data_IF_190931436058
#
_entry.id   IF_190931436058
#
_cell.length_a   1.000
_cell.length_b   1.000
_cell.length_c   1.000
_cell.angle_alpha   90.00
_cell.angle_beta   90.00
_cell.angle_gamma   90.00
#
_symmetry.space_group_name_H-M   'P 1'
#
loop_
_entity.id
_entity.type
_entity.pdbx_description
1 polymer ?
#
# COMPACT_ATOMS: atom_id res chain seq x y z
N UNK A 1 20.49 0.24 48.19
CA UNK A 1 19.92 -0.70 48.15
C UNK A 1 18.57 -0.22 48.21
N UNK A 2 18.23 0.38 46.96
CA UNK A 2 16.75 0.77 47.24
C UNK A 2 15.77 1.67 45.64
N UNK A 3 16.84 1.19 44.54
CA UNK A 3 16.19 1.65 43.50
C UNK A 3 16.73 0.55 42.60
N UNK A 4 15.98 -0.37 42.18
CA UNK A 4 16.37 -1.51 41.49
C UNK A 4 14.74 -2.05 41.06
N UNK A 5 13.78 -1.42 42.58
CA UNK A 5 12.61 -2.11 42.40
C UNK A 5 11.06 -1.67 41.32
N UNK A 6 11.61 -0.35 41.11
CA UNK A 6 10.99 0.55 40.68
C UNK A 6 10.99 0.60 39.28
N UNK A 7 11.07 -0.82 38.66
CA UNK A 7 11.50 -1.21 36.95
C UNK A 7 10.69 -1.91 36.77
N UNK A 8 9.31 -1.39 36.18
CA UNK A 8 8.34 -1.85 34.80
C UNK A 8 7.24 -2.59 36.01
N UNK A 9 5.89 -1.84 36.48
CA UNK A 9 4.78 -2.82 36.16
C UNK A 9 4.27 -2.88 34.65
N UNK A 10 4.20 -3.50 34.00
CA UNK A 10 3.57 -3.91 33.16
C UNK A 10 1.98 -3.77 32.95
N UNK A 11 2.06 -2.57 32.14
CA UNK A 11 0.65 -1.75 32.15
C UNK A 11 -0.25 -2.43 31.18
N UNK A 12 -1.36 -2.68 31.76
CA UNK A 12 -2.28 -3.49 30.89
C UNK A 12 -3.40 -2.39 30.10
N UNK A 13 -4.02 -2.63 29.56
CA UNK A 13 -5.28 -1.57 28.32
C UNK A 13 -6.35 -2.68 27.76
N UNK A 14 -7.25 -2.72 27.83
CA UNK A 14 -8.76 -2.86 27.22
C UNK A 14 -8.85 -2.60 25.86
N UNK A 15 -9.40 -3.68 25.03
CA UNK A 15 -9.56 -3.66 23.42
C UNK A 15 -9.88 -2.20 22.98
N UNK A 16 -10.23 -1.25 23.63
CA UNK A 16 -10.88 -0.11 23.19
C UNK A 16 -9.68 0.86 23.25
N UNK A 17 -8.89 0.85 24.38
CA UNK A 17 -7.28 1.93 24.58
C UNK A 17 -6.41 0.88 23.76
N UNK A 18 -6.22 -0.18 23.38
CA UNK A 18 -5.45 -1.40 22.91
C UNK A 18 -5.61 -0.90 20.94
N UNK A 19 -7.12 -0.66 20.74
CA UNK A 19 -7.35 0.21 19.45
C UNK A 19 -6.98 1.27 18.91
N UNK A 20 -6.96 2.27 20.25
CA UNK A 20 -6.56 3.51 19.94
C UNK A 20 -4.50 3.48 20.07
N UNK A 21 -4.11 2.52 20.45
CA UNK A 21 -3.09 2.59 20.30
C UNK A 21 -2.46 2.18 19.09
N UNK A 22 -3.40 1.10 18.73
CA UNK A 22 -2.80 0.81 17.54
C UNK A 22 -3.27 1.32 16.25
N UNK A 23 -4.10 2.76 16.49
CA UNK A 23 -4.91 3.49 14.85
C UNK A 23 -6.00 2.37 14.56
N UNK A 24 -6.95 1.24 15.12
CA UNK A 24 -7.47 -0.05 14.34
C UNK A 24 -8.63 0.18 15.37
N UNK A 25 -9.87 -0.48 14.53
CA UNK A 25 -11.03 -0.60 15.37
C UNK A 25 -11.58 -1.76 16.53
N UNK A 26 -11.85 -1.71 17.99
CA UNK A 26 -11.82 -2.73 18.50
C UNK A 26 -12.17 -3.95 17.61
N UNK A 27 -13.58 -3.92 17.01
CA UNK A 27 -14.13 -5.17 16.39
C UNK A 27 -12.77 -5.75 15.51
N UNK A 28 -11.97 -4.96 14.71
CA UNK A 28 -10.16 -5.59 14.25
C UNK A 28 -9.58 -6.52 15.44
N UNK A 29 -9.48 -5.92 16.66
CA UNK A 29 -8.87 -6.79 17.71
C UNK A 29 -9.63 -7.89 18.12
N UNK A 30 -11.19 -7.92 18.18
CA UNK A 30 -11.96 -8.91 18.19
C UNK A 30 -11.55 -10.43 17.68
N UNK A 31 -11.53 -9.46 15.93
CA UNK A 31 -11.20 -10.53 15.05
C UNK A 31 -9.67 -10.97 15.27
N UNK A 32 -9.13 -10.16 15.43
CA UNK A 32 -7.43 -11.04 15.81
C UNK A 32 -7.48 -12.31 16.25
N UNK A 33 -8.31 -11.53 17.87
CA UNK A 33 -8.48 -13.16 18.80
C UNK A 33 -8.83 -14.01 18.41
N UNK A 34 -10.00 -14.18 17.72
CA UNK A 34 -10.52 -15.31 17.33
C UNK A 34 -9.84 -16.34 16.01
N UNK A 35 -8.71 -15.32 15.51
CA UNK A 35 -8.14 -16.37 14.17
C UNK A 35 -6.50 -16.54 14.79
N UNK A 36 -6.06 -15.99 16.26
CA UNK A 36 -5.45 -15.58 16.36
C UNK A 36 -3.74 -15.34 15.87
N UNK A 37 -4.26 -14.16 15.08
CA UNK A 37 -3.42 -13.48 14.02
C UNK A 37 -3.05 -11.69 14.57
N UNK A 38 -3.21 -11.91 16.14
CA UNK A 38 -3.04 -10.40 16.37
C UNK A 38 -2.17 -10.32 18.16
N UNK A 39 -2.19 -8.89 18.26
CA UNK A 39 -1.23 -8.89 19.57
C UNK A 39 -1.27 -9.56 20.78
N UNK A 40 -0.92 -9.99 21.27
CA UNK A 40 -0.98 -10.85 22.63
C UNK A 40 -1.97 -10.73 23.74
N UNK A 41 -2.89 -11.28 23.71
CA UNK A 41 -4.19 -11.00 24.76
C UNK A 41 -4.29 -11.98 26.31
N UNK A 42 -4.31 -11.14 27.08
CA UNK A 42 -5.05 -11.97 28.44
C UNK A 42 -6.40 -11.89 29.00
N UNK A 43 -6.65 -12.90 29.85
CA UNK A 43 -7.87 -12.59 30.39
C UNK A 43 -7.71 -12.70 32.35
N UNK A 44 -7.97 -11.54 32.36
CA UNK A 44 -7.45 -11.08 33.97
C UNK A 44 -9.06 -11.19 34.55
N UNK A 45 -9.45 -12.26 35.39
CA UNK A 45 -10.53 -11.60 35.99
C UNK A 45 -11.76 -11.34 34.96
N UNK A 46 -12.06 -12.37 34.01
CA UNK A 46 -12.72 -12.76 33.12
C UNK A 46 -12.81 -11.35 32.06
N UNK A 47 -11.96 -10.45 32.00
CA UNK A 47 -11.29 -9.66 31.42
C UNK A 47 -10.39 -9.40 30.11
N UNK A 48 -11.21 -8.98 28.74
CA UNK A 48 -9.44 -9.22 27.96
C UNK A 48 -8.88 -8.16 28.08
N UNK A 49 -7.58 -8.26 28.36
CA UNK A 49 -6.69 -7.14 28.31
C UNK A 49 -5.17 -7.61 26.95
N UNK A 50 -4.49 -6.55 27.17
CA UNK A 50 -3.26 -6.30 26.17
C UNK A 50 -2.17 -5.66 26.81
N UNK A 51 -0.85 -6.20 27.68
CA UNK A 51 0.25 -5.88 28.08
C UNK A 51 0.27 -4.49 26.97
N UNK A 52 0.21 -3.26 27.04
CA UNK A 52 1.42 -2.04 26.17
C UNK A 52 2.21 -2.28 25.33
N UNK A 53 3.43 -2.77 26.26
CA UNK A 53 5.12 -3.45 25.34
C UNK A 53 4.27 -5.00 24.49
N UNK A 54 3.06 -5.57 24.77
CA UNK A 54 3.00 -6.85 23.49
C UNK A 54 2.21 -5.93 22.42
N UNK A 55 1.67 -4.75 22.74
CA UNK A 55 0.72 -3.88 21.22
C UNK A 55 1.63 -3.49 20.33
N UNK A 56 2.68 -2.47 21.19
CA UNK A 56 3.69 -1.63 20.74
C UNK A 56 4.40 -2.67 19.76
N UNK A 57 5.10 -3.60 20.86
CA UNK A 57 5.96 -5.08 19.96
C UNK A 57 5.62 -5.58 19.00
N UNK A 58 3.94 -5.94 18.91
CA UNK A 58 3.04 -6.92 17.83
C UNK A 58 2.84 -5.32 16.66
N UNK A 59 2.91 -4.31 16.99
CA UNK A 59 2.91 -3.17 16.05
C UNK A 59 4.22 -3.21 15.28
N UNK A 60 5.24 -3.55 15.75
CA UNK A 60 6.53 -3.31 15.22
C UNK A 60 7.08 -4.88 14.46
N UNK A 61 5.95 -5.60 13.92
CA UNK A 61 6.43 -6.67 14.49
C UNK A 61 5.54 -7.58 13.11
N UNK A 62 4.84 -7.12 11.94
CA UNK A 62 3.84 -6.86 10.72
C UNK A 62 5.75 -7.70 10.58
N UNK A 63 7.00 -6.69 9.67
CA UNK A 63 7.62 -6.74 9.41
C UNK A 63 8.80 -7.80 9.84
N UNK A 64 8.82 -8.18 11.53
CA UNK A 64 9.81 -9.14 12.00
C UNK A 64 8.98 -10.88 11.94
N UNK A 65 7.44 -10.49 11.45
CA UNK A 65 7.44 -11.86 11.18
C UNK A 65 6.91 -12.03 9.72
N UNK A 66 8.00 -11.65 8.53
CA UNK A 66 7.60 -11.75 7.46
C UNK A 66 9.27 -12.04 7.23
N UNK A 67 9.80 -12.82 5.98
CA UNK A 67 10.91 -12.98 5.31
C UNK A 67 10.89 -11.63 4.55
N UNK A 68 12.00 -11.12 4.56
CA UNK A 68 12.12 -9.48 3.39
C UNK A 68 12.48 -10.16 1.85
N UNK A 69 11.85 -9.69 1.18
CA UNK A 69 11.91 -9.66 -0.11
C UNK A 69 12.91 -8.68 -0.77
N UNK A 70 14.09 -9.58 -0.83
CA UNK A 70 15.45 -8.59 -1.57
C UNK A 70 14.91 -8.51 -3.44
N UNK A 71 14.85 -7.53 -2.96
CA UNK A 71 14.89 -6.87 -5.16
C UNK A 71 16.35 -6.64 -5.43
N UNK A 72 16.48 -7.83 -6.04
CA UNK A 72 17.47 -8.20 -6.65
C UNK A 72 17.32 -7.09 -8.50
N UNK A 73 18.41 -6.42 -8.68
CA UNK A 73 18.46 -5.36 -10.08
C UNK A 73 18.06 -6.58 -11.00
N UNK A 74 16.86 -5.82 -11.51
CA UNK A 74 16.56 -6.36 -12.50
C UNK A 74 15.41 -5.02 -13.25
N UNK A 75 15.69 -6.00 -14.70
CA UNK A 75 14.95 -4.70 -15.97
C UNK A 75 14.02 -5.53 -15.76
N UNK A 76 13.36 -5.68 -14.83
CA UNK A 76 11.44 -6.39 -14.87
C UNK A 76 10.53 -5.20 -15.62
N UNK A 77 10.02 -5.98 -16.48
CA UNK A 77 8.08 -5.23 -17.31
C UNK A 77 8.02 -4.87 -16.40
N UNK A 78 6.86 -3.75 -16.93
CA UNK A 78 6.35 -2.80 -15.72
C UNK A 78 4.77 -3.81 -15.78
N UNK A 79 4.19 -3.82 -14.49
CA UNK A 79 3.41 -4.95 -14.39
C UNK A 79 2.17 -3.73 -13.52
N UNK A 80 0.81 -3.46 -13.86
CA UNK A 80 0.23 -3.11 -13.35
C UNK A 80 -1.04 -3.69 -12.79
N UNK A 81 -1.90 -3.50 -11.35
CA UNK A 81 -2.65 -4.02 -11.31
C UNK A 81 -4.02 -4.15 -11.81
N UNK A 82 -5.04 -4.37 -12.17
CA UNK A 82 -5.96 -4.40 -13.08
C UNK A 82 -6.92 -3.72 -12.49
N UNK A 83 -7.26 -4.07 -10.59
CA UNK A 83 -7.88 -2.97 -10.24
C UNK A 83 -7.78 -1.40 -10.25
N UNK A 84 -6.67 -1.22 -10.08
CA UNK A 84 -6.15 0.40 -9.95
C UNK A 84 -6.38 1.18 -11.40
N UNK A 85 -6.65 0.30 -12.51
CA UNK A 85 -6.45 1.12 -13.64
C UNK A 85 -7.26 1.69 -14.37
N UNK A 86 -9.06 1.55 -13.59
CA UNK A 86 -10.00 2.37 -14.23
C UNK A 86 -10.59 3.12 -12.64
N UNK A 87 -10.45 2.83 -11.91
CA UNK A 87 -11.07 3.96 -10.39
C UNK A 87 -10.24 4.65 -10.34
N UNK A 88 -10.53 5.55 -8.73
CA UNK A 88 -9.93 6.60 -8.66
C UNK A 88 -9.36 6.42 -7.26
N UNK A 89 -8.82 5.72 -7.71
CA UNK A 89 -7.50 5.57 -6.03
C UNK A 89 -6.84 6.28 -5.94
N UNK A 90 -6.71 7.42 -6.78
CA UNK A 90 -5.41 8.04 -6.66
C UNK A 90 -5.93 9.39 -7.00
N UNK A 91 -5.45 10.77 -6.61
CA UNK A 91 -5.58 12.29 -7.02
C UNK A 91 -4.69 12.13 -8.30
N UNK A 92 -5.57 12.54 -9.39
CA UNK A 92 -5.09 13.06 -10.67
C UNK A 92 -4.34 14.48 -10.75
N UNK A 93 -4.36 15.27 -9.69
CA UNK A 93 -3.45 16.42 -9.96
C UNK A 93 -2.70 16.25 -9.03
N UNK A 94 -1.96 17.34 -9.27
CA UNK A 94 -0.16 17.35 -8.62
C UNK A 94 -0.48 18.31 -7.40
N UNK A 95 -1.50 18.87 -7.35
CA UNK A 95 -1.93 19.31 -5.75
C UNK A 95 -2.10 19.03 -4.90
N UNK A 96 -1.84 19.50 -3.50
CA UNK A 96 -2.51 18.41 -2.49
C UNK A 96 -4.04 18.56 -2.39
N UNK A 97 -4.03 17.50 -2.32
CA UNK A 97 -5.42 16.82 -2.10
C UNK A 97 -5.93 16.03 -0.63
N UNK A 98 -6.98 16.91 0.04
CA UNK A 98 -7.33 16.34 1.34
C UNK A 98 -8.94 16.15 0.98
N UNK A 99 -9.24 16.93 -0.02
CA UNK A 99 -10.94 16.43 -0.24
C UNK A 99 -11.21 14.51 -0.44
N UNK A 100 -11.32 13.92 0.20
CA UNK A 100 -12.24 12.91 -0.28
C UNK A 100 -12.13 12.31 -1.48
N UNK A 101 -12.01 11.32 -2.32
CA UNK A 101 -12.89 10.64 -2.95
C UNK A 101 -13.70 9.23 -2.87
N UNK A 102 -14.74 9.92 -3.49
CA UNK A 102 -16.19 8.83 -3.07
C UNK A 102 -16.63 8.77 -4.40
N UNK A 103 -16.50 7.07 -5.11
CA UNK A 103 -16.36 6.41 -6.07
C UNK A 103 -17.69 5.22 -5.75
N UNK A 104 -18.78 5.06 -6.85
CA UNK A 104 -19.97 4.30 -7.04
C UNK A 104 -20.16 3.99 -8.32
N UNK A 105 -20.27 2.47 -8.64
CA UNK A 105 -20.33 2.32 -10.12
C UNK A 105 -21.20 0.55 -9.74
N UNK A 106 -22.13 0.20 -9.97
CA UNK A 106 -23.08 -0.74 -9.50
C UNK A 106 -22.59 -1.33 -7.92
N UNK A 107 -22.26 -2.53 -8.23
CA UNK A 107 -21.44 -3.04 -6.46
C UNK A 107 -20.65 -2.59 -6.07
N UNK A 108 -19.84 -1.87 -6.66
CA UNK A 108 -18.42 -1.80 -6.52
C UNK A 108 -18.11 -0.06 -6.32
N UNK A 109 -17.91 -0.21 -4.85
CA UNK A 109 -17.72 1.24 -3.66
C UNK A 109 -16.00 1.43 -3.80
N UNK A 110 -15.57 2.34 -3.93
CA UNK A 110 -14.30 2.67 -3.65
C UNK A 110 -14.31 4.30 -2.87
N UNK A 111 -13.79 4.53 -1.53
CA UNK A 111 -13.29 5.51 -0.86
C UNK A 111 -11.99 5.70 -0.64
N UNK A 112 -11.34 7.02 -0.89
CA UNK A 112 -9.79 7.56 -0.48
C UNK A 112 -9.97 8.45 0.66
N UNK A 113 -9.06 8.40 1.70
CA UNK A 113 -9.30 9.44 2.55
C UNK A 113 -7.74 9.54 2.64
N UNK A 114 -7.47 11.34 2.81
CA UNK A 114 -6.14 11.70 3.30
C UNK A 114 -5.82 12.21 4.37
N UNK A 115 -5.25 12.16 4.97
CA UNK A 115 -4.48 12.93 6.42
C UNK A 115 -4.24 14.11 5.85
N UNK A 116 -4.59 15.30 6.30
CA UNK A 116 -4.22 16.93 5.69
C UNK A 116 -2.94 16.86 5.66
N UNK A 117 -1.89 16.38 7.10
CA UNK A 117 -0.48 16.74 7.08
C UNK A 117 0.63 16.65 5.43
N UNK A 118 0.17 15.10 4.91
CA UNK A 118 0.80 15.11 3.71
C UNK A 118 0.06 14.53 2.29
N UNK A 119 -1.41 14.79 2.56
CA UNK A 119 -2.41 14.64 1.40
C UNK A 119 -2.68 13.50 0.53
N UNK A 120 -3.86 13.50 -0.16
CA UNK A 120 -3.42 12.08 -0.76
C UNK A 120 -2.66 11.73 -1.58
N UNK A 121 -2.14 9.99 -1.83
CA UNK A 121 -1.93 9.90 -2.83
C UNK A 121 -1.84 9.82 -3.93
N UNK A 122 -0.99 10.39 -4.93
CA UNK A 122 -1.42 10.68 -6.46
C UNK A 122 -1.12 10.39 -7.48
N UNK A 123 -1.51 9.94 -8.95
CA UNK A 123 -1.04 9.25 -9.70
C UNK A 123 0.71 8.76 -9.88
N UNK A 124 0.99 9.87 -9.62
CA UNK A 124 2.73 9.58 -9.43
C UNK A 124 2.92 9.06 -8.76
N UNK A 125 2.21 8.40 -7.11
CA UNK A 125 2.70 7.57 -6.12
C UNK A 125 2.89 6.42 -6.57
N UNK A 126 1.55 6.02 -7.63
CA UNK A 126 1.22 4.80 -7.92
C UNK A 126 2.34 4.13 -8.83
N UNK A 127 3.63 4.92 -9.37
CA UNK A 127 4.92 4.41 -9.35
C UNK A 127 5.08 3.21 -8.89
N UNK A 128 5.65 3.78 -7.68
CA UNK A 128 6.16 2.74 -6.26
C UNK A 128 5.22 1.09 -6.58
N UNK A 129 4.14 1.32 -6.51
CA UNK A 129 3.32 0.29 -6.54
C UNK A 129 3.40 -0.53 -7.83
N UNK A 130 3.54 -0.32 -8.73
CA UNK A 130 3.68 -0.50 -10.39
C UNK A 130 5.28 -1.12 -10.60
N UNK A 131 6.15 -0.46 -9.66
CA UNK A 131 7.51 -1.07 -9.98
C UNK A 131 7.34 -2.19 -8.48
N UNK A 132 6.92 -2.37 -7.28
CA UNK A 132 7.12 -3.31 -6.88
C UNK A 132 6.20 -4.34 -7.32
N UNK A 133 4.74 -4.68 -8.02
CA UNK A 133 4.43 -5.65 -8.95
C UNK A 133 5.22 -5.86 -10.02
N UNK A 134 5.88 -5.23 -10.21
CA UNK A 134 6.71 -5.71 -11.29
C UNK A 134 7.75 -6.85 -10.88
N UNK A 135 8.51 -5.82 -9.76
CA UNK A 135 9.29 -6.81 -9.23
C UNK A 135 9.18 -8.40 -8.71
N UNK A 136 7.95 -8.04 -7.91
CA UNK A 136 7.47 -9.29 -7.67
C UNK A 136 6.81 -10.57 -8.17
N UNK A 137 6.30 -10.27 -9.57
CA UNK A 137 5.83 -10.56 -10.80
C UNK A 137 7.25 -11.42 -11.53
N UNK A 138 8.05 -10.59 -11.78
CA UNK A 138 9.44 -11.13 -12.61
C UNK A 138 10.25 -12.29 -11.58
N UNK A 139 10.09 -11.76 -9.95
CA UNK A 139 10.88 -13.11 -9.12
C UNK A 139 10.19 -14.40 -9.06
N UNK A 140 8.52 -14.51 -9.01
CA UNK A 140 7.92 -15.38 -9.25
C UNK A 140 7.80 -16.14 -10.57
N UNK A 141 8.23 -15.40 -11.74
CA UNK A 141 8.18 -15.91 -13.08
C UNK A 141 9.44 -16.92 -13.12
N UNK A 142 10.55 -16.36 -12.04
CA UNK A 142 12.26 -17.11 -12.13
C UNK A 142 11.79 -17.82 -10.88
N UNK A 143 10.73 -18.50 -10.25
CA UNK A 143 10.21 -19.29 -9.36
C UNK A 143 11.08 -18.96 -7.86
N UNK A 144 11.49 -17.64 -7.26
CA UNK A 144 11.92 -17.32 -6.00
C UNK A 144 10.74 -17.02 -5.36
N UNK A 145 11.16 -17.11 -4.38
CA UNK A 145 10.02 -16.90 -3.47
C UNK A 145 9.81 -15.59 -2.72
N UNK A 146 8.45 -14.54 -3.00
CA UNK A 146 7.93 -13.62 -2.74
C UNK A 146 7.84 -13.35 -1.23
N UNK A 147 7.59 -11.69 -1.17
CA UNK A 147 6.68 -11.44 -0.22
C UNK A 147 6.51 -10.24 -0.03
N UNK A 148 5.34 -9.78 0.81
CA UNK A 148 4.68 -8.73 0.82
C UNK A 148 6.09 -7.75 1.35
N UNK A 149 6.89 -7.78 2.29
CA UNK A 149 7.57 -6.76 3.13
C UNK A 149 9.02 -7.14 2.02
N UNK A 150 9.47 -5.66 1.65
CA UNK A 150 10.34 -5.48 0.06
C UNK A 150 11.54 -4.62 0.93
N UNK A 151 13.12 -5.35 0.65
CA UNK A 151 13.97 -4.72 0.98
C UNK A 151 14.19 -3.92 -0.53
N UNK A 152 15.15 -3.15 -1.17
CA UNK A 152 15.91 -2.23 -1.96
C UNK A 152 16.39 -1.46 -1.58
N UNK A 153 16.64 -0.63 -2.91
CA UNK A 153 17.94 0.83 -3.09
C UNK A 153 17.35 1.33 -3.84
N UNK A 154 16.93 2.82 -3.07
CA UNK A 154 16.31 4.04 -4.20
C UNK A 154 16.61 3.92 -5.06
N UNK A 155 17.66 3.71 -5.51
CA UNK A 155 18.33 4.08 -6.95
C UNK A 155 17.77 2.90 -7.75
N UNK A 156 17.73 1.70 -7.27
CA UNK A 156 17.13 0.76 -8.21
C UNK A 156 15.57 0.81 -8.59
N UNK A 157 15.05 1.76 -7.62
CA UNK A 157 13.54 2.01 -8.00
C UNK A 157 13.41 3.17 -8.85
N UNK A 158 14.19 4.20 -8.62
CA UNK A 158 14.10 5.61 -9.59
C UNK A 158 14.53 5.01 -11.16
N UNK A 159 15.60 4.14 -10.90
CA UNK A 159 16.08 4.17 -12.16
C UNK A 159 14.97 3.20 -13.13
N UNK A 160 14.35 1.90 -12.07
CA UNK A 160 13.82 1.40 -12.77
C UNK A 160 12.09 1.94 -13.78
N UNK A 161 11.86 2.90 -12.54
CA UNK A 161 10.65 3.83 -13.33
C UNK A 161 11.12 5.50 -14.25
N UNK A 162 12.25 5.60 -14.83
CA UNK A 162 13.12 6.44 -15.13
C UNK A 162 12.82 7.70 -14.48
N UNK A 163 13.45 7.66 -13.56
CA UNK A 163 13.60 9.34 -12.42
C UNK A 163 15.15 9.38 -12.26
N UNK A 164 15.74 10.41 -12.15
CA UNK A 164 17.02 10.81 -11.71
C UNK A 164 17.37 9.88 -10.17
N UNK A 165 18.13 10.56 -10.20
CA UNK A 165 18.59 9.82 -9.07
C UNK A 165 19.39 10.56 -7.97
N UNK A 166 18.88 11.80 -8.04
CA UNK A 166 19.42 13.04 -7.30
C UNK A 166 18.98 13.23 -5.72
N UNK A 167 19.43 14.08 -4.72
CA UNK A 167 18.82 14.78 -3.66
C UNK A 167 17.43 14.71 -4.11
N UNK A 168 17.30 15.62 -5.18
CA UNK A 168 15.92 15.88 -4.92
C UNK A 168 14.67 14.65 -4.97
N UNK A 169 14.92 14.09 -6.06
CA UNK A 169 14.33 12.75 -6.19
C UNK A 169 14.17 11.65 -5.23
N UNK A 170 15.08 11.88 -4.51
CA UNK A 170 15.05 11.12 -3.22
C UNK A 170 13.81 11.89 -2.32
N UNK A 171 14.11 12.61 -2.01
CA UNK A 171 12.88 13.26 -1.50
C UNK A 171 11.72 13.41 -2.19
N UNK A 172 11.57 13.11 -3.21
CA UNK A 172 10.56 13.15 -3.71
C UNK A 172 9.90 11.72 -3.77
N UNK A 173 10.78 10.33 -3.48
CA UNK A 173 10.07 9.38 -3.10
C UNK A 173 9.60 9.19 -1.60
N UNK A 174 10.59 9.69 -0.87
CA UNK A 174 9.93 9.87 0.74
C UNK A 174 8.51 10.67 0.72
N UNK A 175 8.56 11.35 0.27
CA UNK A 175 7.45 12.13 0.16
C UNK A 175 6.19 11.12 -0.34
N UNK A 176 6.01 10.75 -1.87
CA UNK A 176 5.89 9.75 -2.38
C UNK A 176 5.24 8.08 -0.89
N UNK A 177 6.18 8.01 -0.50
CA UNK A 177 5.98 6.87 0.66
C UNK A 177 5.10 7.34 1.50
N UNK A 178 5.31 8.56 2.45
CA UNK A 178 4.42 9.07 3.11
C UNK A 178 3.22 9.36 2.44
N UNK A 179 2.74 9.55 1.84
CA UNK A 179 1.27 9.72 1.31
C UNK A 179 1.08 8.47 0.83
N UNK A 180 1.85 7.31 0.12
CA UNK A 180 0.93 6.34 0.25
C UNK A 180 0.66 5.49 1.63
N UNK A 181 1.42 5.54 2.54
CA UNK A 181 1.05 5.21 4.04
C UNK A 181 0.26 5.61 4.92
N UNK A 182 -0.09 7.32 4.49
CA UNK A 182 -1.62 8.11 4.85
C UNK A 182 -2.75 7.95 4.17
N UNK A 183 -2.99 7.11 3.22
CA UNK A 183 -4.09 7.20 2.40
C UNK A 183 -4.32 6.20 2.81
N UNK A 184 -5.58 6.36 3.03
CA UNK A 184 -6.75 5.30 3.75
C UNK A 184 -7.72 4.74 2.65
N UNK A 185 -7.55 3.71 1.99
CA UNK A 185 -8.74 3.15 0.97
C UNK A 185 -9.37 2.26 1.72
N UNK A 186 -10.81 2.22 1.65
CA UNK A 186 -12.02 1.46 1.46
C UNK A 186 -12.37 0.78 0.24
N UNK A 187 -12.83 -0.43 0.09
CA UNK A 187 -13.41 -0.82 -1.44
C UNK A 187 -14.44 -2.03 -1.12
N UNK A 188 -14.94 -2.23 -2.06
CA UNK A 188 -15.98 -3.62 -2.29
C UNK A 188 -15.28 -4.32 -3.28
N UNK A 189 -14.06 -4.05 -3.95
CA UNK A 189 -13.41 -4.82 -4.83
C UNK A 189 -12.71 -5.80 -3.97
N UNK A 190 -13.08 -7.37 -4.91
CA UNK A 190 -12.66 -8.49 -4.37
C UNK A 190 -13.44 -8.99 -3.21
N UNK A 191 -14.26 -8.38 -2.71
CA UNK A 191 -15.42 -8.77 -1.93
C UNK A 191 -15.62 -10.64 -2.47
N UNK A 192 -15.66 -11.29 -1.73
CA UNK A 192 -15.82 -12.67 -2.26
C UNK A 192 -17.31 -12.56 -1.62
N UNK A 193 -17.99 -13.72 -1.36
CA UNK A 193 -19.48 -13.80 -1.38
C UNK A 193 -19.47 -13.77 0.48
N UNK A 194 -18.81 -13.60 1.32
CA UNK A 194 -18.61 -12.53 2.45
C UNK A 194 -18.61 -11.30 2.04
N UNK A 195 -19.50 -10.65 1.43
CA UNK A 195 -19.20 -9.00 1.52
C UNK A 195 -18.65 -8.48 2.60
N UNK A 196 -17.21 -7.99 2.03
CA UNK A 196 -16.27 -7.64 3.32
C UNK A 196 -15.82 -6.54 2.96
N UNK A 197 -16.16 -5.48 3.24
CA UNK A 197 -15.31 -4.30 3.27
C UNK A 197 -13.66 -4.31 3.56
N UNK A 198 -12.75 -3.79 2.30
CA UNK A 198 -11.40 -3.62 2.48
C UNK A 198 -11.28 -2.94 2.91
N UNK A 199 -10.14 -2.04 4.22
CA UNK A 199 -9.53 -0.74 4.50
C UNK A 199 -8.39 -0.91 4.64
N UNK A 200 -7.41 -0.37 4.10
CA UNK A 200 -6.10 -0.64 3.92
C UNK A 200 -5.58 0.47 3.57
N UNK A 201 -3.83 1.30 3.91
CA UNK A 201 -3.05 2.06 3.52
C UNK A 201 -2.11 0.99 1.84
N UNK A 202 -1.51 1.88 0.92
CA UNK A 202 -1.01 1.32 -0.09
C UNK A 202 0.31 0.80 0.90
N UNK A 203 0.85 1.35 1.62
CA UNK A 203 1.98 1.18 2.31
C UNK A 203 1.80 0.91 3.99
N UNK A 204 2.02 -0.08 4.49
CA UNK A 204 1.68 -0.69 5.81
C UNK A 204 2.76 0.26 6.60
N UNK A 205 3.76 0.17 5.99
CA UNK A 205 4.85 0.26 7.26
C UNK A 205 6.00 1.17 5.92
N UNK A 206 6.78 1.51 6.46
CA UNK A 206 8.23 1.40 5.52
C UNK A 206 9.43 2.62 6.44
N UNK A 207 10.79 1.98 5.97
CA UNK A 207 11.97 2.27 7.05
C UNK A 207 13.31 3.03 6.09
N UNK A 208 14.25 3.66 6.29
CA UNK A 208 14.94 3.69 5.60
C UNK A 208 16.03 3.08 6.44
N UNK A 209 17.08 2.45 5.85
CA UNK A 209 17.96 1.37 6.25
C UNK A 209 19.38 2.14 6.11
N UNK A 210 19.84 2.77 7.37
CA UNK A 210 21.23 3.58 7.82
C UNK A 210 22.03 2.93 8.68
N UNK A 211 23.19 3.23 8.28
CA UNK A 211 24.35 2.51 9.15
C UNK A 211 24.23 3.62 10.30
N UNK A 212 24.87 3.07 10.92
CA UNK A 212 25.47 3.81 12.60
C UNK A 212 26.07 5.04 12.14
N UNK A 213 26.71 5.10 10.96
CA UNK A 213 27.66 6.04 10.50
C UNK A 213 27.06 6.51 9.27
N UNK A 214 25.54 6.87 9.56
CA UNK A 214 24.81 7.45 8.50
C UNK A 214 24.41 7.60 7.19
N UNK A 215 25.27 6.53 6.36
CA UNK A 215 25.14 6.39 5.30
C UNK A 215 23.72 5.17 4.88
N UNK A 216 22.72 5.48 4.13
CA UNK A 216 21.54 4.86 3.48
C UNK A 216 21.75 3.53 2.29
N UNK A 217 21.52 2.21 3.59
CA UNK A 217 21.96 1.44 2.62
C UNK A 217 20.70 0.77 1.72
N UNK A 218 19.38 1.62 2.17
CA UNK A 218 18.16 0.84 1.58
C UNK A 218 16.95 1.31 2.05
N UNK A 219 16.29 0.80 1.50
CA UNK A 219 14.97 1.14 1.81
C UNK A 219 14.34 0.00 1.70
N UNK A 220 12.79 -0.09 2.80
CA UNK A 220 12.26 -1.66 3.06
C UNK A 220 10.74 -0.70 3.23
N UNK A 221 9.68 -1.31 3.20
CA UNK A 221 8.51 -1.10 2.93
C UNK A 221 7.51 -2.73 3.33
N UNK A 222 6.53 -2.53 3.56
CA UNK A 222 5.29 -3.38 3.84
C UNK A 222 4.12 -2.99 2.63
N UNK A 223 3.53 -4.03 1.95
CA UNK A 223 2.69 -3.41 1.17
C UNK A 223 1.67 -4.41 2.41
N UNK A 224 0.50 -3.83 1.68
CA UNK A 224 -0.86 -4.42 2.02
C UNK A 224 -1.27 -5.84 1.86
N UNK A 225 -1.80 -6.26 2.51
CA UNK A 225 -2.26 -8.17 1.71
C UNK A 225 -3.16 -8.10 0.71
N UNK A 226 -4.03 -7.31 0.17
CA UNK A 226 -4.91 -6.81 0.06
C UNK A 226 -4.17 -6.30 -1.50
N UNK A 227 -3.27 -5.91 -1.96
CA UNK A 227 -2.28 -5.48 -3.17
C UNK A 227 -1.58 -6.52 -3.56
N UNK A 228 -0.78 -7.66 -2.37
CA UNK A 228 0.01 -8.14 -2.47
C UNK A 228 -0.64 -9.24 -3.23
N UNK A 229 -2.00 -9.87 -2.87
CA UNK A 229 -2.88 -10.97 -3.30
C UNK A 229 -3.23 -10.78 -4.74
N UNK A 230 -3.32 -9.53 -5.45
CA UNK A 230 -3.81 -8.81 -6.33
C UNK A 230 -2.69 -9.08 -7.26
N UNK A 231 -1.45 -9.09 -6.96
CA UNK A 231 -0.25 -9.24 -7.50
C UNK A 231 -0.04 -10.62 -8.00
N UNK A 232 0.09 -11.40 -7.24
CA UNK A 232 -0.03 -13.00 -7.04
C UNK A 232 -0.96 -13.73 -8.10
N UNK A 233 -2.19 -13.50 -8.05
CA UNK A 233 -2.93 -13.50 -8.81
C UNK A 233 -2.97 -13.06 -10.43
N UNK A 234 -2.57 -13.76 -11.18
CA UNK A 234 -1.63 -13.17 -12.70
C UNK A 234 -3.09 -12.91 -13.41
N UNK A 235 -4.15 -13.46 -13.19
CA UNK A 235 -5.41 -12.61 -13.65
C UNK A 235 -5.92 -11.19 -13.63
N UNK A 236 -5.14 -10.55 -12.36
CA UNK A 236 -4.96 -9.54 -12.06
C UNK A 236 -3.87 -8.99 -12.15
N UNK A 237 -3.29 -8.79 -13.00
CA UNK A 237 -2.22 -8.14 -13.47
C UNK A 237 -2.05 -8.21 -15.07
N UNK A 238 -1.78 -6.38 -15.31
CA UNK A 238 -1.17 -6.72 -16.79
C UNK A 238 -0.14 -5.88 -16.85
N UNK A 239 0.89 -6.60 -18.01
CA UNK A 239 1.65 -5.64 -18.60
C UNK A 239 1.80 -4.41 -18.90
N UNK A 240 2.62 -3.38 -18.63
CA UNK A 240 2.23 -2.42 -19.45
C UNK A 240 3.59 -1.29 -19.62
N UNK A 241 3.47 -0.53 -21.05
CA UNK A 241 4.37 -0.07 -21.79
C UNK A 241 5.57 0.85 -20.90
N UNK A 242 6.78 0.79 -20.98
CA UNK A 242 7.90 1.56 -20.22
C UNK A 242 7.74 2.93 -20.60
N UNK A 243 7.24 3.44 -21.90
CA UNK A 243 6.67 4.64 -22.22
C UNK A 243 5.46 5.47 -21.26
N UNK A 244 4.51 4.33 -20.28
CA UNK A 244 4.00 5.01 -19.43
C UNK A 244 4.27 6.15 -18.82
N UNK A 245 5.73 5.95 -18.11
CA UNK A 245 6.77 6.42 -16.77
C UNK A 245 6.84 7.73 -17.60
N UNK A 246 7.23 7.94 -18.44
CA UNK A 246 7.25 9.49 -19.41
C UNK A 246 6.43 10.26 -19.44
N UNK A 247 4.82 9.96 -19.13
CA UNK A 247 3.73 10.83 -18.77
C UNK A 247 3.77 11.62 -18.05
N UNK A 248 3.68 13.11 -18.06
CA UNK A 248 3.97 14.11 -16.93
C UNK A 248 2.41 14.83 -16.84
N UNK A 249 1.10 14.40 -17.14
CA UNK A 249 -0.24 15.02 -16.50
C UNK A 249 -0.87 13.64 -15.92
N UNK A 250 -1.72 14.15 -15.07
CA UNK A 250 -2.75 12.94 -14.41
C UNK A 250 -3.64 12.35 -15.37
N UNK A 251 -4.49 13.01 -15.82
CA UNK A 251 -5.39 13.06 -16.44
C UNK A 251 -5.22 11.76 -17.76
N UNK A 252 -3.88 11.67 -18.13
CA UNK A 252 -3.34 11.08 -19.38
C UNK A 252 -2.74 9.91 -18.49
N UNK A 253 -2.43 10.06 -17.35
CA UNK A 253 -2.14 8.54 -17.45
C UNK A 253 -2.94 7.74 -16.81
N UNK A 254 -3.80 8.27 -16.22
CA UNK A 254 -5.69 7.63 -16.01
C UNK A 254 -5.95 6.96 -16.98
N UNK A 255 -5.86 7.79 -18.20
CA UNK A 255 -6.45 7.27 -19.35
C UNK A 255 -5.66 6.18 -19.81
N UNK A 256 -4.43 5.93 -20.10
CA UNK A 256 -4.00 5.36 -20.25
C UNK A 256 -4.10 3.61 -19.61
N UNK A 257 -4.13 3.72 -18.72
CA UNK A 257 -4.47 2.78 -17.67
C UNK A 257 -5.70 2.23 -18.00
N UNK A 258 -6.95 2.84 -18.11
CA UNK A 258 -7.89 2.43 -18.44
C UNK A 258 -8.38 1.78 -19.52
N UNK A 259 -7.09 2.53 -21.08
CA UNK A 259 -7.71 2.13 -22.16
C UNK A 259 -6.75 0.52 -22.14
N UNK A 260 -5.38 0.58 -21.59
CA UNK A 260 -4.99 -0.49 -20.98
C UNK A 260 -5.60 -1.70 -20.74
N UNK A 261 -6.66 -1.85 -19.49
CA UNK A 261 -7.29 -2.49 -19.45
C UNK A 261 -8.21 -3.30 -20.36
N UNK A 262 -9.52 -2.22 -21.04
CA UNK A 262 -10.39 -2.32 -22.05
C UNK A 262 -10.19 -2.93 -23.52
N UNK A 263 -9.03 -1.89 -23.74
CA UNK A 263 -8.74 -2.42 -25.22
C UNK A 263 -8.25 -3.40 -26.09
N UNK A 264 -7.59 -4.17 -24.73
CA UNK A 264 -7.02 -5.28 -25.24
C UNK A 264 -6.38 -5.53 -26.58
N UNK A 265 -6.48 -6.96 -27.64
CA UNK A 265 -6.76 -6.96 -28.96
C UNK A 265 -8.17 -6.69 -29.37
N UNK A 266 -8.44 -5.44 -29.94
CA UNK A 266 -9.80 -5.06 -30.27
C UNK A 266 -9.22 -4.56 -31.72
N UNK A 267 -9.25 -5.12 -32.97
CA UNK A 267 -8.96 -4.95 -34.01
C UNK A 267 -10.01 -3.52 -34.87
N UNK A 268 -11.22 -3.73 -34.04
CA UNK A 268 -12.16 -1.85 -34.53
C UNK A 268 -12.14 -0.75 -33.47
N UNK A 269 -11.04 -1.26 -32.50
CA UNK A 269 -10.69 -0.19 -31.44
C UNK A 269 -11.63 -0.30 -30.21
N UNK A 270 -11.71 0.39 -29.21
CA UNK A 270 -12.51 0.28 -28.58
C UNK A 270 -12.93 1.57 -27.90
N UNK A 271 -13.94 1.59 -28.08
CA UNK A 271 -15.21 2.55 -28.31
C UNK A 271 -15.64 3.21 -26.33
N UNK A 272 -15.54 4.32 -25.53
CA UNK A 272 -16.21 5.16 -24.18
C UNK A 272 -16.88 6.21 -24.87
N UNK A 273 -17.80 6.72 -23.44
CA UNK A 273 -18.54 7.95 -23.80
C UNK A 273 -17.70 8.72 -22.96
N UNK A 274 -17.69 10.06 -22.87
CA UNK A 274 -16.47 10.99 -22.39
C UNK A 274 -17.05 11.31 -21.14
N UNK A 275 -19.02 10.92 -21.40
CA UNK A 275 -19.56 11.45 -19.85
C UNK A 275 -18.57 9.95 -18.48
N UNK A 276 -18.93 8.59 -19.43
CA UNK A 276 -18.41 7.26 -18.24
C UNK A 276 -17.18 7.46 -18.44
N UNK A 277 -15.96 8.26 -19.12
CA UNK A 277 -14.62 8.50 -18.65
C UNK A 277 -14.69 9.54 -17.38
N UNK A 278 -15.36 10.60 -17.50
CA UNK A 278 -15.47 11.35 -16.44
C UNK A 278 -15.75 10.90 -14.99
N UNK A 279 -16.81 10.65 -15.22
CA UNK A 279 -17.49 9.61 -13.76
C UNK A 279 -16.92 8.72 -13.20
N UNK A 280 -15.76 7.61 -14.13
CA UNK A 280 -14.58 6.72 -13.77
C UNK A 280 -13.36 7.22 -13.09
N UNK A 281 -12.36 8.69 -14.04
CA UNK A 281 -11.86 9.54 -13.19
C UNK A 281 -11.74 9.87 -12.31
N UNK A 282 -13.08 10.12 -10.94
CA UNK A 282 -13.14 10.89 -10.00
C UNK A 282 -12.58 12.27 -10.12
N UNK A 283 -12.12 13.45 -10.88
CA UNK A 283 -11.62 13.98 -11.23
C UNK A 283 -12.27 15.20 -10.87
N UNK A 284 -13.40 15.00 -9.71
CA UNK A 284 -14.27 16.00 -9.71
C UNK A 284 -13.27 16.72 -8.33
#
# INVERSE_FOLDING_TARGET
>A
MADRAAQLATRYVRTHEAARILGISPRTLEKYRCHGSGPTFRKLGGRVVYAVDDLEAWADNERSKLDPFVVATGDASPRDQRDLMERPFFSLAKARRTAPIHYEAGDVRVEVYAVPEHGMATIWDADVLIWAASQIVEAENLGFKTSRFLRFTPYQLLTSIGRQTGARDYRLLKGALARLQSTVIRTTIRSGEHWRRHQFSWINEWEECTTRDGRVEGMEFVLPDWFYRGVIDRSLVLAIDPAYFRLTGGIERWLYRVARKHAGRQPKGWLFEIAHLHEKSGSL
#
